data_IF_929451236464
#
_entry.id   IF_929451236464
#
_cell.length_a   1.000
_cell.length_b   1.000
_cell.length_c   1.000
_cell.angle_alpha   90.00
_cell.angle_beta   90.00
_cell.angle_gamma   90.00
#
_symmetry.space_group_name_H-M   'P 1'
#
loop_
_entity.id
_entity.type
_entity.pdbx_description
1 polymer ?
#
# COMPACT_ATOMS: atom_id res chain seq x y z
N UNK A 1 3.59 -2.12 12.60
CA UNK A 1 3.30 -2.04 11.02
C UNK A 1 2.85 -0.81 10.16
N UNK A 2 3.08 -0.01 9.43
CA UNK A 2 2.70 1.14 8.70
C UNK A 2 1.08 0.94 7.60
N UNK A 3 0.16 1.76 7.75
CA UNK A 3 -0.37 1.54 6.24
C UNK A 3 -0.57 3.38 5.71
N UNK A 4 0.10 3.74 4.73
CA UNK A 4 0.36 5.12 3.54
C UNK A 4 -1.10 5.59 3.34
N UNK A 5 -1.53 6.06 3.77
CA UNK A 5 -2.86 6.85 3.51
C UNK A 5 -2.87 8.61 2.98
N UNK A 6 -1.56 9.27 3.10
CA UNK A 6 -1.15 10.89 3.04
C UNK A 6 -1.60 11.04 1.41
N UNK A 7 -2.09 10.10 0.63
CA UNK A 7 -2.80 10.44 -0.99
C UNK A 7 -4.01 11.43 -1.10
N UNK A 8 -4.03 11.74 -1.90
CA UNK A 8 -5.36 12.85 -2.16
C UNK A 8 -6.14 12.52 -3.30
N UNK A 9 -5.73 11.45 -3.86
CA UNK A 9 -6.99 10.63 -4.84
C UNK A 9 -7.65 11.32 -5.83
N UNK A 10 -6.69 12.41 -6.39
CA UNK A 10 -7.07 12.90 -7.59
C UNK A 10 -7.70 12.51 -8.59
N UNK A 11 -7.02 11.25 -9.13
CA UNK A 11 -7.54 10.30 -9.88
C UNK A 11 -9.08 10.01 -9.89
N UNK A 12 -9.32 9.83 -8.66
CA UNK A 12 -10.77 9.14 -8.37
C UNK A 12 -11.79 10.77 -8.02
N UNK A 13 -11.38 12.17 -8.60
CA UNK A 13 -12.36 12.97 -8.33
C UNK A 13 -13.84 12.87 -9.55
N UNK A 14 -14.72 13.05 -8.77
CA UNK A 14 -15.29 13.85 -7.53
C UNK A 14 -15.13 12.68 -6.40
N UNK A 15 -15.14 11.58 -6.41
CA UNK A 15 -15.53 10.53 -5.25
C UNK A 15 -14.64 11.01 -4.10
N UNK A 16 -13.26 10.99 -4.15
CA UNK A 16 -12.23 11.62 -3.42
C UNK A 16 -12.53 12.96 -2.95
N UNK A 17 -13.10 13.65 -3.13
CA UNK A 17 -12.83 15.24 -2.92
C UNK A 17 -12.86 15.18 -0.98
N UNK A 18 -13.74 14.82 -1.05
CA UNK A 18 -14.57 14.69 1.10
C UNK A 18 -13.99 13.84 1.51
N UNK A 19 -13.45 12.27 0.61
CA UNK A 19 -13.43 11.16 1.36
C UNK A 19 -11.74 10.49 0.90
N UNK A 20 -11.13 10.39 2.14
CA UNK A 20 -9.70 9.41 1.75
C UNK A 20 -9.94 8.05 0.77
N UNK A 21 -8.71 7.98 0.30
CA UNK A 21 -9.21 6.82 -0.39
C UNK A 21 -9.36 5.77 0.08
N UNK A 22 -8.07 5.29 1.13
CA UNK A 22 -8.49 4.24 2.25
C UNK A 22 -10.23 4.03 2.80
N UNK A 23 -10.58 5.41 3.24
CA UNK A 23 -11.98 5.46 3.49
C UNK A 23 -13.34 5.03 2.59
N UNK A 24 -13.36 4.97 1.44
CA UNK A 24 -14.19 4.55 -0.13
C UNK A 24 -14.31 3.31 0.35
N UNK A 25 -15.63 3.68 0.47
CA UNK A 25 -16.55 1.80 0.90
C UNK A 25 -16.42 0.96 -0.28
N UNK A 26 -16.24 -0.22 -0.52
CA UNK A 26 -16.36 -1.09 -1.43
C UNK A 26 -17.46 -2.52 -1.36
N UNK A 27 -18.16 -2.57 -1.73
CA UNK A 27 -19.05 -3.69 -1.17
C UNK A 27 -19.67 -3.64 0.18
N UNK A 28 -19.96 -2.37 0.48
CA UNK A 28 -20.72 -1.76 1.79
C UNK A 28 -19.38 -2.00 3.16
N UNK A 29 -17.99 -1.76 2.92
CA UNK A 29 -16.90 -1.82 3.71
C UNK A 29 -15.97 -0.73 3.62
N UNK A 30 -15.31 0.15 4.07
CA UNK A 30 -14.17 0.87 3.65
C UNK A 30 -12.98 -0.09 3.25
N UNK A 31 -12.05 0.48 2.15
CA UNK A 31 -11.09 -0.20 2.05
C UNK A 31 -9.90 -0.53 2.87
N UNK A 32 -9.70 -0.15 3.82
CA UNK A 32 -8.74 0.20 5.34
C UNK A 32 -9.60 -1.01 5.63
N UNK A 33 -10.98 -1.41 5.89
CA UNK A 33 -11.06 -2.27 6.64
C UNK A 33 -10.21 -3.54 5.93
N UNK A 34 -10.78 -4.15 4.77
CA UNK A 34 -10.68 -5.03 4.09
C UNK A 34 -8.51 -5.92 4.34
N UNK A 35 -7.76 -4.53 4.73
CA UNK A 35 -7.01 -4.61 5.03
C UNK A 35 -6.49 -5.03 6.63
N UNK A 36 -7.00 -4.04 6.88
CA UNK A 36 -7.51 -4.43 8.75
C UNK A 36 -7.59 -6.34 9.16
N UNK A 37 -8.84 -6.51 8.03
CA UNK A 37 -8.89 -8.30 8.45
C UNK A 37 -8.15 -8.87 7.95
N UNK A 38 -7.13 -8.84 6.97
CA UNK A 38 -6.15 -10.02 6.93
C UNK A 38 -4.95 -9.07 8.04
N UNK A 39 -5.02 -8.21 8.47
CA UNK A 39 -3.49 -8.09 9.51
C UNK A 39 -4.25 -8.86 11.05
N UNK A 40 -5.85 -9.11 11.05
CA UNK A 40 -5.95 -9.83 12.21
C UNK A 40 -5.62 -10.98 11.93
N UNK A 41 -4.99 -11.75 11.31
CA UNK A 41 -4.72 -13.24 10.82
C UNK A 41 -3.06 -13.40 11.57
N UNK A 42 -2.42 -11.94 11.39
CA UNK A 42 -1.42 -11.82 12.35
C UNK A 42 -1.12 -11.35 13.47
N UNK A 43 -0.23 -12.23 14.31
CA UNK A 43 -0.46 -12.47 15.71
C UNK A 43 0.52 -11.27 16.04
N UNK A 44 1.36 -11.32 15.07
CA UNK A 44 2.95 -10.75 15.70
C UNK A 44 3.14 -8.98 15.89
N UNK A 45 1.13 -8.48 15.48
CA UNK A 45 1.47 -6.95 14.62
C UNK A 45 1.18 -6.61 16.50
N UNK A 46 2.11 -5.50 17.18
CA UNK A 46 1.50 -4.89 18.29
C UNK A 46 1.38 -3.46 18.03
N UNK A 47 1.33 -3.06 16.68
CA UNK A 47 1.12 -1.47 16.53
C UNK A 47 0.92 -1.25 15.25
N UNK A 48 -0.48 -0.43 14.61
CA UNK A 48 -0.52 -0.03 13.39
C UNK A 48 -0.80 1.25 13.26
N UNK A 49 -0.05 2.13 12.55
CA UNK A 49 0.43 3.11 12.45
C UNK A 49 -0.44 3.61 10.88
N UNK A 50 -1.52 4.75 11.28
CA UNK A 50 -2.17 5.36 9.68
C UNK A 50 -1.38 6.28 9.37
N UNK A 51 -0.37 6.27 8.85
CA UNK A 51 -0.07 7.90 8.15
C UNK A 51 -0.63 8.42 6.91
N UNK A 52 -1.42 9.68 7.41
CA UNK A 52 -2.68 10.16 6.55
C UNK A 52 -2.26 11.61 6.61
N UNK A 53 -3.02 12.55 5.10
CA UNK A 53 -2.35 14.05 5.50
C UNK A 53 -3.43 14.68 6.51
N UNK A 54 -3.30 16.13 6.40
CA UNK A 54 -4.00 16.97 7.45
C UNK A 54 -5.94 17.51 6.90
N UNK A 55 -5.99 16.91 5.80
CA UNK A 55 -7.16 16.94 4.94
C UNK A 55 -8.08 15.86 5.77
N UNK A 56 -7.36 14.67 5.83
CA UNK A 56 -8.44 13.43 6.07
C UNK A 56 -8.15 13.14 7.73
N UNK A 57 -7.48 14.15 8.60
CA UNK A 57 -7.03 13.64 9.82
C UNK A 57 -7.80 12.89 10.58
N UNK A 58 -9.05 14.01 10.70
CA UNK A 58 -9.71 13.79 11.30
C UNK A 58 -10.80 12.65 10.99
N UNK A 59 -11.48 12.57 9.70
CA UNK A 59 -11.77 10.99 9.26
C UNK A 59 -11.40 9.90 9.69
N UNK A 60 -9.79 9.86 9.74
CA UNK A 60 -9.26 8.59 10.20
C UNK A 60 -9.04 8.19 11.63
N UNK A 61 -9.21 9.56 12.55
CA UNK A 61 -9.56 9.58 14.24
C UNK A 61 -11.12 8.71 14.32
N UNK A 62 -12.22 9.61 13.80
CA UNK A 62 -13.40 8.85 13.68
C UNK A 62 -13.67 7.63 13.27
N UNK A 63 -13.08 6.81 12.08
CA UNK A 63 -13.19 5.47 11.95
C UNK A 63 -12.47 4.74 13.07
N UNK A 64 -11.48 4.66 13.31
CA UNK A 64 -10.75 4.39 14.29
C UNK A 64 -11.26 4.52 15.92
N UNK A 65 -12.17 5.46 16.38
CA UNK A 65 -12.89 5.34 17.34
C UNK A 65 -14.19 4.23 17.11
N UNK A 66 -14.46 4.04 16.18
CA UNK A 66 -15.62 3.37 15.74
C UNK A 66 -15.12 1.82 15.29
N UNK A 67 -14.00 1.98 14.99
CA UNK A 67 -13.54 0.47 14.44
C UNK A 67 -12.56 -0.23 15.52
N UNK A 68 -12.70 0.52 16.80
CA UNK A 68 -11.99 0.01 18.21
C UNK A 68 -10.92 -0.91 18.36
N UNK A 69 -9.88 -0.71 17.40
CA UNK A 69 -8.68 -1.77 18.05
C UNK A 69 -8.00 -0.47 18.48
N UNK A 70 -7.03 -1.01 19.99
CA UNK A 70 -6.42 -0.68 20.74
C UNK A 70 -4.94 -0.58 19.58
N UNK A 71 -4.78 -0.82 18.72
CA UNK A 71 -3.19 -0.90 18.42
C UNK A 71 -3.34 0.41 17.47
N UNK A 72 -4.21 0.92 16.91
CA UNK A 72 -4.02 1.47 15.62
C UNK A 72 -3.80 2.82 16.43
N UNK A 73 -2.97 4.04 15.72
CA UNK A 73 -2.21 4.91 16.09
C UNK A 73 -2.37 5.78 14.61
N UNK A 74 -3.47 7.00 14.95
CA UNK A 74 -3.11 7.80 13.57
C UNK A 74 -2.23 9.08 13.74
N UNK A 75 -1.15 8.97 12.68
CA UNK A 75 -0.64 10.03 12.37
C UNK A 75 -0.81 11.44 11.28
N UNK A 76 -0.71 12.25 11.91
CA UNK A 76 -0.81 13.66 10.67
C UNK A 76 0.03 14.13 10.09
N UNK A 77 0.49 14.18 8.80
CA UNK A 77 0.90 14.89 8.08
C UNK A 77 0.73 16.43 7.87
N UNK A 78 1.48 17.34 7.91
CA UNK A 78 0.96 18.56 7.75
C UNK A 78 1.20 18.95 6.67
N UNK A 79 0.44 18.78 5.98
CA UNK A 79 -0.05 18.51 4.34
C UNK A 79 -1.37 18.71 3.96
N UNK A 80 -1.53 19.99 3.46
CA UNK A 80 -3.33 20.35 3.39
C UNK A 80 -3.60 20.45 1.71
N UNK A 81 -2.90 20.05 0.63
CA UNK A 81 -2.96 20.16 -0.34
C UNK A 81 -1.83 19.32 -1.05
N UNK A 82 -2.11 18.65 -2.58
CA UNK A 82 -1.33 17.41 -3.10
C UNK A 82 0.00 18.29 -3.09
N UNK A 83 0.14 19.62 -3.68
CA UNK A 83 1.43 20.23 -3.76
C UNK A 83 2.25 20.27 -2.31
N UNK A 84 1.89 20.48 -1.38
CA UNK A 84 2.69 20.32 -0.31
C UNK A 84 2.38 18.93 0.21
N UNK A 85 2.21 17.92 -0.47
CA UNK A 85 2.23 16.42 0.10
C UNK A 85 3.79 15.51 0.55
N UNK A 86 3.89 15.38 1.46
CA UNK A 86 5.12 15.09 1.84
C UNK A 86 5.89 14.29 0.75
N UNK A 87 4.92 13.09 0.35
CA UNK A 87 5.63 12.15 -0.26
C UNK A 87 5.72 11.04 0.55
N UNK A 88 5.25 9.63 -0.05
CA UNK A 88 5.44 8.48 0.39
C UNK A 88 6.80 8.07 1.07
N UNK A 89 7.95 8.13 0.22
CA UNK A 89 9.20 7.94 0.50
C UNK A 89 9.73 8.51 1.68
N UNK A 90 9.52 9.96 1.79
CA UNK A 90 9.51 10.83 3.29
C UNK A 90 8.45 11.04 4.22
N UNK A 91 7.27 10.40 3.86
CA UNK A 91 6.74 9.59 5.28
C UNK A 91 7.11 8.72 5.62
N UNK A 92 7.77 7.71 5.27
CA UNK A 92 8.17 6.47 5.35
C UNK A 92 9.86 6.92 5.95
N UNK A 93 10.53 7.65 5.98
CA UNK A 93 11.57 8.15 6.35
C UNK A 93 11.16 9.13 8.03
N UNK A 94 10.64 9.49 7.81
CA UNK A 94 10.00 10.23 9.15
C UNK A 94 9.13 9.05 10.18
N UNK A 95 9.06 8.30 9.86
CA UNK A 95 7.98 7.29 10.65
C UNK A 95 9.19 6.24 10.86
N UNK A 96 10.20 5.93 9.95
CA UNK A 96 11.15 5.02 11.15
C UNK A 96 12.28 5.48 11.75
N UNK A 97 12.02 6.94 12.08
CA UNK A 97 12.55 7.45 13.40
C UNK A 97 11.69 7.41 15.16
N UNK A 98 10.42 6.48 14.42
CA UNK A 98 9.26 5.87 15.65
C UNK A 98 9.36 4.93 15.54
N UNK A 99 9.52 4.06 14.46
CA UNK A 99 9.50 2.95 14.83
C UNK A 99 10.82 1.98 15.05
N UNK A 100 10.89 1.07 16.10
CA UNK A 100 12.00 0.57 16.89
C UNK A 100 12.22 -1.05 15.95
N UNK A 101 11.79 -1.34 15.95
CA UNK A 101 11.28 -2.74 14.87
C UNK A 101 11.20 -2.74 13.35
N UNK A 102 11.07 -4.22 13.20
CA UNK A 102 10.96 -4.36 11.40
C UNK A 102 9.43 -4.01 11.25
N UNK A 103 8.98 -3.54 9.91
CA UNK A 103 7.75 -3.33 10.04
C UNK A 103 7.25 -3.88 8.36
N UNK A 104 5.74 -4.20 8.84
CA UNK A 104 4.86 -4.16 7.40
C UNK A 104 4.42 -2.68 6.88
N UNK A 105 4.63 -2.60 5.73
CA UNK A 105 3.96 -1.14 5.08
C UNK A 105 3.06 -1.87 4.26
N UNK A 106 2.31 -1.27 3.82
CA UNK A 106 1.04 -1.49 3.10
C UNK A 106 0.53 0.19 2.44
N UNK A 107 0.17 0.31 1.38
CA UNK A 107 -0.04 1.49 0.80
C UNK A 107 -1.95 1.07 0.50
N UNK A 108 -2.45 2.47 1.42
CA UNK A 108 -3.82 2.41 1.74
C UNK A 108 -4.79 2.06 0.82
N UNK A 109 -4.52 2.36 -0.66
CA UNK A 109 -5.49 1.77 -1.42
C UNK A 109 -5.22 0.99 -2.39
N UNK A 110 -4.45 -0.32 -1.56
CA UNK A 110 -4.73 -1.80 -1.93
C UNK A 110 -5.91 -2.32 -1.21
N UNK A 111 -6.39 -3.30 -2.31
CA UNK A 111 -7.28 -3.86 -2.09
C UNK A 111 -7.11 -5.41 -2.16
N UNK A 112 -6.93 -6.57 -1.52
CA UNK A 112 -6.54 -7.89 -1.79
C UNK A 112 -7.47 -8.79 -0.90
N UNK A 113 -7.14 -10.44 -1.50
CA UNK A 113 -8.26 -11.29 -0.77
C UNK A 113 -7.26 -12.27 -0.19
N UNK A 114 -6.30 -12.32 -0.97
CA UNK A 114 -5.47 -13.42 -0.25
C UNK A 114 -4.94 -13.27 1.11
N UNK A 115 -4.43 -14.36 1.78
CA UNK A 115 -3.55 -13.70 2.90
C UNK A 115 -2.17 -13.64 3.02
N UNK A 116 -1.54 -12.24 4.05
CA UNK A 116 -0.48 -12.32 3.85
C UNK A 116 0.42 -12.90 5.18
N UNK A 117 0.05 -13.97 5.96
CA UNK A 117 0.31 -14.32 7.05
C UNK A 117 1.48 -15.50 6.10
N UNK A 118 1.15 -15.93 5.25
CA UNK A 118 2.62 -16.94 4.91
C UNK A 118 3.78 -16.15 3.96
N UNK A 119 3.23 -14.92 3.95
CA UNK A 119 4.81 -13.44 3.53
C UNK A 119 5.14 -13.20 5.04
N UNK A 120 4.47 -13.17 5.97
CA UNK A 120 5.34 -12.68 7.32
C UNK A 120 5.89 -14.39 7.66
N UNK A 121 5.52 -15.78 7.46
CA UNK A 121 5.33 -16.36 8.09
C UNK A 121 7.39 -16.82 7.11
N UNK A 122 7.38 -16.09 6.04
CA UNK A 122 8.82 -16.04 5.35
C UNK A 122 9.66 -15.30 5.31
N UNK A 123 9.12 -14.12 6.19
CA UNK A 123 10.47 -13.39 6.68
C UNK A 123 11.42 -13.39 7.18
N UNK A 124 12.82 -13.38 7.02
CA UNK A 124 14.22 -13.60 7.45
C UNK A 124 14.64 -12.49 7.31
N UNK A 125 14.27 -11.29 8.13
CA UNK A 125 15.17 -10.26 8.19
C UNK A 125 15.77 -9.70 6.82
N UNK A 126 15.17 -10.17 5.35
CA UNK A 126 15.61 -9.44 4.37
C UNK A 126 14.24 -9.05 4.19
N UNK A 127 14.26 -7.52 2.64
CA UNK A 127 13.21 -7.08 2.81
C UNK A 127 12.46 -8.05 1.86
N UNK A 128 11.06 -8.21 1.87
CA UNK A 128 9.89 -8.57 1.21
C UNK A 128 9.48 -7.43 0.41
N UNK A 129 9.09 -8.39 -0.81
CA UNK A 129 7.73 -7.42 -1.55
C UNK A 129 6.42 -8.44 -1.71
N UNK A 130 5.38 -7.98 -1.75
CA UNK A 130 4.18 -8.93 -2.54
C UNK A 130 4.60 -8.14 -3.66
N UNK A 131 4.02 -9.37 -4.88
CA UNK A 131 3.77 -9.17 -6.09
C UNK A 131 2.58 -9.70 -6.63
N UNK A 132 2.31 -9.52 -7.47
CA UNK A 132 1.40 -9.91 -7.69
C UNK A 132 0.99 -9.92 -9.57
N UNK A 133 0.66 -11.34 -10.60
CA UNK A 133 1.02 -11.35 -11.62
C UNK A 133 -0.53 -10.85 -12.66
N UNK A 134 -0.41 -9.40 -13.08
CA UNK A 134 -1.60 -8.74 -13.52
C UNK A 134 -1.62 -9.32 -15.12
N UNK A 135 -0.91 -10.42 -15.65
CA UNK A 135 -1.53 -10.91 -16.90
C UNK A 135 -1.70 -10.35 -18.02
N UNK A 136 -1.40 -8.70 -17.85
CA UNK A 136 -1.65 -7.61 -18.67
C UNK A 136 -0.59 -6.53 -18.89
N UNK A 137 0.13 -6.96 -20.34
CA UNK A 137 1.60 -6.12 -20.60
C UNK A 137 0.80 -4.32 -20.41
N UNK A 138 -0.03 -3.73 -20.85
CA UNK A 138 -0.35 -2.39 -20.49
C UNK A 138 -0.88 -2.35 -19.14
N UNK A 139 -1.35 -2.51 -18.02
CA UNK A 139 -1.87 -2.83 -17.11
C UNK A 139 -0.34 -2.42 -16.38
N UNK A 140 0.60 -3.83 -16.91
CA UNK A 140 2.01 -3.91 -15.88
C UNK A 140 2.61 -2.32 -16.19
N UNK A 141 2.67 -1.23 -17.19
CA UNK A 141 3.04 0.05 -16.99
C UNK A 141 2.71 0.98 -16.42
N UNK A 142 1.99 0.69 -15.69
CA UNK A 142 0.99 1.69 -14.44
C UNK A 142 1.91 1.43 -12.71
N UNK A 143 2.62 0.28 -12.81
CA UNK A 143 3.28 -0.35 -11.65
C UNK A 143 4.96 -0.63 -11.73
N UNK A 144 5.57 -0.94 -10.89
CA UNK A 144 7.02 -1.29 -10.71
C UNK A 144 6.77 -3.02 -11.10
N UNK A 145 7.13 -3.19 -12.24
CA UNK A 145 7.65 -4.45 -13.02
C UNK A 145 8.75 -5.17 -12.19
N UNK A 146 8.68 -6.40 -12.10
CA UNK A 146 9.78 -6.99 -11.58
C UNK A 146 10.23 -8.45 -12.20
N UNK A 147 11.12 -8.40 -12.29
CA UNK A 147 11.91 -10.09 -12.23
C UNK A 147 12.27 -10.64 -11.33
N UNK A 148 12.25 -11.90 -10.50
CA UNK A 148 12.98 -12.74 -10.08
C UNK A 148 13.62 -14.10 -10.31
N UNK A 149 14.64 -14.05 -9.41
CA UNK A 149 15.06 -16.05 -9.60
C UNK A 149 14.37 -17.03 -9.42
N UNK A 150 14.92 -18.16 -9.44
CA UNK A 150 14.75 -19.31 -8.76
C UNK A 150 14.18 -19.25 -7.45
N UNK A 151 14.76 -18.57 -6.47
CA UNK A 151 14.83 -18.37 -5.20
C UNK A 151 14.11 -16.99 -4.53
N UNK A 152 13.24 -16.52 -5.85
CA UNK A 152 12.43 -15.46 -5.53
C UNK A 152 12.89 -13.81 -4.90
N UNK A 153 14.68 -13.79 -5.97
CA UNK A 153 15.05 -12.36 -5.26
C UNK A 153 14.62 -11.78 -6.46
N UNK A 154 14.92 -10.38 -6.48
CA UNK A 154 14.57 -9.79 -7.11
C UNK A 154 15.76 -9.33 -8.11
N UNK A 155 16.08 -9.99 -9.25
CA UNK A 155 16.95 -9.09 -10.44
C UNK A 155 16.89 -7.87 -10.95
N UNK A 156 15.54 -7.67 -11.43
CA UNK A 156 15.29 -6.72 -11.84
C UNK A 156 14.17 -5.77 -11.31
N UNK A 157 14.06 -4.34 -10.94
CA UNK A 157 12.88 -3.70 -10.70
C UNK A 157 13.04 -2.08 -11.85
N UNK A 158 11.96 -1.67 -12.76
CA UNK A 158 11.87 -0.74 -12.80
C UNK A 158 9.99 -0.36 -12.90
N UNK A 159 10.66 0.93 -12.24
CA UNK A 159 9.36 1.71 -11.80
C UNK A 159 8.56 2.45 -12.90
N UNK A 160 7.05 1.67 -13.27
CA UNK A 160 6.12 2.23 -14.35
C UNK A 160 7.12 1.97 -15.76
N UNK A 161 8.27 1.07 -16.43
CA UNK A 161 7.92 1.43 -17.38
C UNK A 161 7.48 1.20 -18.36
N UNK A 162 8.00 2.12 -20.05
CA UNK A 162 7.13 1.73 -20.77
C UNK A 162 7.24 0.62 -21.99
N UNK A 163 8.16 0.02 -21.99
CA UNK A 163 8.29 -1.47 -22.40
C UNK A 163 8.20 -2.85 -21.26
N UNK A 164 7.50 -2.89 -20.23
CA UNK A 164 6.99 -3.68 -19.73
C UNK A 164 7.69 -5.32 -20.02
N UNK A 165 9.01 -6.00 -19.13
CA UNK A 165 9.73 -7.37 -19.14
C UNK A 165 8.69 -8.53 -18.81
N UNK A 166 8.17 -7.87 -17.74
CA UNK A 166 7.33 -9.22 -17.64
C UNK A 166 5.77 -8.53 -16.80
N UNK A 167 5.17 -9.30 -16.67
CA UNK A 167 3.64 -9.27 -15.98
C UNK A 167 3.32 -8.86 -14.45
N UNK A 168 4.71 -9.60 -13.83
CA UNK A 168 4.64 -9.18 -12.36
C UNK A 168 4.96 -8.09 -11.79
N UNK A 169 3.88 -7.46 -10.40
CA UNK A 169 4.45 -6.01 -10.77
C UNK A 169 4.39 -6.24 -8.92
N UNK A 170 4.74 -5.09 -8.45
CA UNK A 170 4.96 -4.64 -6.92
C UNK A 170 3.46 -4.11 -6.52
N UNK A 171 3.04 -4.65 -5.71
CA UNK A 171 1.54 -4.03 -4.75
C UNK A 171 1.53 -3.35 -4.17
N UNK A 172 2.74 -2.69 -3.49
CA UNK A 172 2.31 -1.44 -2.68
C UNK A 172 2.61 -2.28 -1.18
N UNK A 173 2.93 -3.58 -1.12
CA UNK A 173 2.73 -4.33 0.15
C UNK A 173 4.03 -4.80 0.37
N UNK A 174 5.19 -4.35 1.12
CA UNK A 174 6.73 -4.61 1.53
C UNK A 174 7.01 -5.38 3.21
N UNK A 175 7.33 -6.10 3.05
CA UNK A 175 8.25 -5.94 4.61
C UNK A 175 9.82 -5.41 4.83
N UNK A 176 10.17 -4.63 5.41
CA UNK A 176 11.39 -3.45 5.82
C UNK A 176 12.03 -3.88 7.23
N UNK A 177 13.00 -4.89 7.12
CA UNK A 177 13.98 -4.44 7.98
C UNK A 177 13.99 -3.13 8.72
N UNK A 178 14.14 -2.77 10.05
CA UNK A 178 14.66 -1.38 10.60
C UNK A 178 15.78 -0.63 9.84
N UNK A 179 16.87 -1.30 9.72
CA UNK A 179 17.85 -0.94 8.78
C UNK A 179 17.54 -0.42 7.15
N UNK A 180 16.67 -1.42 6.67
CA UNK A 180 16.12 -0.97 5.45
C UNK A 180 15.34 0.63 5.38
N UNK A 181 14.17 0.60 6.62
CA UNK A 181 13.61 2.11 6.97
C UNK A 181 14.37 3.24 6.47
N UNK A 182 15.29 2.80 7.51
CA UNK A 182 16.35 4.20 8.10
C UNK A 182 17.15 4.62 6.41
N UNK A 183 17.36 3.63 5.06
CA UNK A 183 17.83 3.48 4.14
C UNK A 183 17.05 4.85 3.45
N UNK A 184 16.01 4.33 3.74
CA UNK A 184 14.83 5.90 2.83
C UNK A 184 15.06 7.19 3.26
N UNK A 185 16.31 7.64 4.34
CA UNK A 185 16.59 9.00 4.22
C UNK A 185 17.83 8.65 3.52
N UNK A 186 19.05 8.23 3.38
CA UNK A 186 20.26 8.21 2.21
C UNK A 186 19.75 8.08 0.94
N UNK A 187 18.07 7.63 0.70
CA UNK A 187 17.77 7.76 -0.86
C UNK A 187 17.67 8.92 -1.29
N UNK A 188 16.62 9.95 0.03
CA UNK A 188 16.45 10.65 -0.23
C UNK A 188 17.43 12.03 0.01
N UNK A 189 18.87 11.93 0.52
CA UNK A 189 20.05 12.59 0.59
C UNK A 189 20.51 12.53 -1.17
N UNK A 190 20.52 11.62 -1.41
CA UNK A 190 21.38 11.12 -2.60
C UNK A 190 20.54 12.09 -4.32
N UNK A 191 18.97 12.30 -3.56
CA UNK A 191 18.17 13.53 -4.83
C UNK A 191 17.39 12.13 -5.26
N UNK A 192 17.03 11.17 -4.20
CA UNK A 192 15.98 10.30 -4.76
C UNK A 192 14.32 10.94 -4.75
N UNK A 193 13.33 10.70 -5.53
CA UNK A 193 12.03 11.19 -5.67
C UNK A 193 11.21 10.87 -4.15
N UNK A 194 10.91 11.49 -3.74
CA UNK A 194 9.84 11.53 -2.45
C UNK A 194 8.54 10.81 -2.79
N UNK A 195 7.87 10.44 -3.89
CA UNK A 195 6.26 10.31 -4.19
C UNK A 195 6.52 8.58 -4.48
N UNK A 196 7.34 8.14 -4.66
CA UNK A 196 7.03 7.12 -5.45
C UNK A 196 8.29 5.94 -4.51
N UNK A 197 7.45 4.95 -3.89
CA UNK A 197 8.06 4.14 -3.11
C UNK A 197 8.24 3.29 -3.95
N UNK A 198 8.08 2.56 -5.49
CA UNK A 198 8.81 1.85 -6.19
C UNK A 198 10.16 2.54 -6.98
N UNK A 199 10.43 3.95 -7.34
CA UNK A 199 11.78 4.30 -7.18
C UNK A 199 12.67 3.85 -5.95
N UNK A 200 12.08 3.75 -4.72
CA UNK A 200 13.13 3.76 -3.41
C UNK A 200 13.66 2.02 -3.84
N UNK A 201 12.27 1.01 -4.23
CA UNK A 201 12.64 -0.23 -3.89
C UNK A 201 13.50 -0.38 -5.42
N UNK A 202 13.70 0.58 -6.40
CA UNK A 202 14.15 0.04 -7.75
C UNK A 202 15.80 0.86 -7.34
N UNK A 203 16.38 1.25 -6.28
CA UNK A 203 17.39 1.93 -5.79
C UNK A 203 18.01 0.78 -5.06
N UNK A 204 17.06 0.39 -4.19
CA UNK A 204 17.20 -0.04 -2.87
C UNK A 204 17.98 -1.46 -3.41
N UNK A 205 17.35 -2.53 -4.36
CA UNK A 205 17.66 -3.31 -4.56
C UNK A 205 19.01 -3.64 -5.17
N UNK A 206 19.25 -2.67 -5.70
CA UNK A 206 20.74 -2.90 -6.19
C UNK A 206 21.62 -2.73 -4.90
N UNK A 207 20.98 -2.54 -3.63
CA UNK A 207 22.20 -2.05 -2.20
C UNK A 207 21.75 -3.53 -1.06
N UNK A 208 20.62 -3.86 -0.95
CA UNK A 208 20.45 -4.86 -0.26
C UNK A 208 19.44 -6.28 -1.07
N UNK A 209 19.69 -6.93 -0.78
CA UNK A 209 18.34 -8.19 -0.98
C UNK A 209 17.42 -7.68 -0.59
N UNK A 210 16.59 -8.42 -1.85
CA UNK A 210 15.06 -7.92 -2.09
C UNK A 210 14.49 -9.35 -2.75
N UNK A 211 13.50 -9.71 -1.55
CA UNK A 211 12.71 -11.13 -2.19
C UNK A 211 11.36 -10.64 -2.88
N UNK A 212 10.89 -11.41 -3.62
CA UNK A 212 9.41 -11.55 -4.03
C UNK A 212 8.44 -12.48 -3.69
N UNK A 213 7.28 -11.91 -3.22
CA UNK A 213 6.28 -12.83 -2.53
C UNK A 213 4.73 -12.85 -3.27
N UNK A 214 4.92 -13.63 -4.42
CA UNK A 214 3.59 -13.62 -5.17
C UNK A 214 2.18 -14.10 -4.26
N UNK A 215 1.23 -12.83 -4.27
CA UNK A 215 0.25 -12.89 -3.92
C UNK A 215 -1.05 -13.86 -3.94
N UNK A 216 -1.11 -14.97 -3.39
CA UNK A 216 -2.74 -15.60 -3.78
C UNK A 216 -3.88 -14.78 -3.95
N UNK A 217 -5.27 -15.66 -4.80
CA UNK A 217 -6.31 -14.63 -4.77
C UNK A 217 -6.27 -12.99 -5.74
N UNK A 218 -6.85 -12.36 -5.24
CA UNK A 218 -7.02 -11.09 -6.28
C UNK A 218 -6.70 -10.50 -5.38
N UNK A 219 -5.94 -8.89 -6.34
CA UNK A 219 -5.20 -7.85 -6.02
C UNK A 219 -5.94 -6.69 -6.78
N UNK A 220 -6.23 -5.39 -6.29
CA UNK A 220 -6.62 -4.16 -6.80
C UNK A 220 -5.38 -2.92 -6.11
N UNK A 221 -5.19 -2.02 -6.92
CA UNK A 221 -5.09 -0.53 -7.13
C UNK A 221 -6.08 -0.12 -6.67
N UNK A 222 -6.38 1.01 -5.67
CA UNK A 222 -7.68 1.73 -6.32
C UNK A 222 -7.24 2.63 -6.15
N UNK A 223 -6.84 2.96 -7.24
CA UNK A 223 -6.01 3.82 -8.27
C UNK A 223 -7.05 5.17 -8.76
N UNK A 224 -8.03 4.62 -9.28
CA UNK A 224 -9.22 5.48 -10.29
C UNK A 224 -10.27 5.01 -10.62
N UNK A 225 -11.48 5.24 -11.53
CA UNK A 225 -12.49 4.73 -11.11
C UNK A 225 -12.70 3.28 -11.90
N UNK A 226 -11.94 3.34 -12.55
CA UNK A 226 -12.25 1.71 -13.40
C UNK A 226 -11.15 0.98 -12.45
N UNK A 227 -10.38 0.77 -11.81
CA UNK A 227 -10.19 -0.08 -10.82
C UNK A 227 -11.30 -0.18 -9.27
N UNK A 228 -11.66 1.02 -9.21
CA UNK A 228 -12.44 0.64 -8.32
C UNK A 228 -13.60 0.24 -8.63
N UNK A 229 -14.40 0.50 -9.76
CA UNK A 229 -15.62 -0.33 -10.75
C UNK A 229 -14.71 -1.85 -10.64
N UNK A 230 -13.62 -2.10 -11.44
CA UNK A 230 -13.96 -3.27 -11.56
C UNK A 230 -13.05 -4.49 -9.74
N UNK A 231 -13.05 -3.69 -9.17
CA UNK A 231 -12.97 -4.22 -7.84
C UNK A 231 -14.30 -4.88 -7.08
N UNK A 232 -15.10 -3.40 -7.34
CA UNK A 232 -16.81 -3.66 -6.64
C UNK A 232 -17.12 -5.04 -7.23
N UNK A 233 -17.50 -4.87 -8.84
CA UNK A 233 -17.78 -6.37 -9.52
C UNK A 233 -17.48 -7.08 -9.42
N UNK A 234 -15.44 -7.77 -9.12
CA UNK A 234 -15.60 -8.63 -8.60
C UNK A 234 -15.77 -9.73 -7.53
N UNK A 235 -15.76 -8.22 -6.14
CA UNK A 235 -16.07 -9.25 -5.21
C UNK A 235 -17.49 -9.56 -4.84
N UNK A 236 -18.54 -8.62 -5.87
CA UNK A 236 -19.76 -9.36 -5.79
C UNK A 236 -20.13 -10.71 -6.73
N UNK A 237 -19.34 -10.99 -7.46
CA UNK A 237 -19.87 -11.88 -8.69
C UNK A 237 -18.60 -13.20 -7.78
N UNK A 238 -17.70 -13.01 -7.50
CA UNK A 238 -17.17 -14.08 -6.68
C UNK A 238 -17.22 -14.36 -5.73
N UNK A 239 -17.47 -13.34 -4.57
CA UNK A 239 -17.27 -13.83 -3.31
C UNK A 239 -18.55 -13.27 -2.39
N UNK A 240 -19.71 -13.24 -3.34
CA UNK A 240 -20.88 -12.22 -3.13
C UNK A 240 -21.13 -11.75 -2.14
N UNK A 241 -20.51 -10.64 -2.37
CA UNK A 241 -20.21 -9.37 -1.56
C UNK A 241 -21.40 -8.18 -2.01
N UNK A 242 -22.67 -7.54 -1.11
CA UNK A 242 -23.30 -6.99 -1.93
C UNK A 242 -23.06 -5.83 -2.69
N UNK A 243 -23.90 -5.66 -3.85
CA UNK A 243 -23.42 -4.43 -4.95
C UNK A 243 -23.47 -3.16 -4.80
N UNK A 244 -23.66 -2.81 -3.13
CA UNK A 244 -23.48 -1.56 -2.60
C UNK A 244 -22.86 -0.12 -3.26
N UNK A 245 -22.79 0.37 -4.38
CA UNK A 245 -22.63 1.03 -5.16
C UNK A 245 -22.87 2.52 -4.27
N UNK A 246 -23.64 2.71 -3.09
CA UNK A 246 -24.36 4.16 -2.76
C UNK A 246 -24.08 4.82 -1.33
N UNK A 247 -23.77 3.62 -0.50
CA UNK A 247 -23.95 3.98 0.88
C UNK A 247 -22.85 4.93 1.28
N UNK A 248 -21.58 5.34 0.91
CA UNK A 248 -20.75 6.40 1.48
C UNK A 248 -20.39 7.64 0.88
N UNK A 249 -21.61 7.93 -0.18
CA UNK A 249 -21.69 9.61 -0.36
C UNK A 249 -22.46 10.13 0.02
N UNK A 250 -21.58 10.88 1.44
CA UNK A 250 -22.14 11.89 1.83
C UNK A 250 -23.02 11.76 3.11
N UNK A 251 -22.98 11.57 4.28
CA UNK A 251 -23.42 12.54 5.44
C UNK A 251 -22.31 13.45 6.05
#
# INVERSE_FOLDING_TARGET
>A
MVILAGGYGKRLWPITLNVAKPLLSICGKPVIEYIMEKLSEINCIEHIIISTNLKFGDDFKRWAEEYKDTRVKIIVEESRSEEEKLGVVKALSMLSQELENDALVIAGDNLFTGSLKPMVEKYSRETIIALYDVKDVELAKLYGVVQIDDESRIIDFVEKPERPVSTLVSTGIYIFPKEVLDMAKEYLCEGGGKDRLGEFIQWLYKRAPVHGYILDGEWWDIGDIKSYKRAIETLSKKFGYPEDIHTYVIR
#
